data_IF_957180747076
#
_entry.id   IF_957180747076
#
_cell.length_a   1.000
_cell.length_b   1.000
_cell.length_c   1.000
_cell.angle_alpha   90.00
_cell.angle_beta   90.00
_cell.angle_gamma   90.00
#
_symmetry.space_group_name_H-M   'P 1'
#
loop_
_entity.id
_entity.type
_entity.pdbx_description
1 polymer ?
#
# COMPACT_ATOMS: atom_id res chain seq x y z
N UNK A 1 -18.99 -2.29 -0.71
CA UNK A 1 -18.57 -3.81 -0.65
C UNK A 1 -19.22 -3.82 1.12
N UNK A 2 -20.36 -5.17 1.25
CA UNK A 2 -20.60 -5.76 2.41
C UNK A 2 -19.92 -6.63 2.90
N UNK A 3 -18.66 -6.91 2.26
CA UNK A 3 -18.05 -7.81 3.54
C UNK A 3 -17.42 -7.03 4.63
N UNK A 4 -17.18 -7.42 5.59
CA UNK A 4 -16.46 -6.44 7.14
C UNK A 4 -14.96 -6.83 7.04
N UNK A 5 -14.29 -7.76 6.02
CA UNK A 5 -13.41 -8.28 6.32
C UNK A 5 -12.30 -7.68 4.80
N UNK A 6 -13.22 -6.97 3.78
CA UNK A 6 -13.23 -6.00 2.49
C UNK A 6 -11.61 -5.23 2.85
N UNK A 7 -10.88 -5.60 2.24
CA UNK A 7 -9.31 -4.76 1.85
C UNK A 7 -9.01 -3.66 0.61
N UNK A 8 -10.41 -3.89 -0.10
CA UNK A 8 -9.85 -3.02 -1.42
C UNK A 8 -9.57 -2.01 -1.35
N UNK A 9 -10.34 -0.82 -0.27
CA UNK A 9 -9.73 0.53 -0.09
C UNK A 9 -8.00 0.49 0.14
N UNK A 10 -7.81 -0.51 1.28
CA UNK A 10 -6.45 -0.34 1.63
C UNK A 10 -5.64 -0.75 0.31
N UNK A 11 -6.12 -2.08 -0.35
CA UNK A 11 -5.31 -2.21 -2.11
C UNK A 11 -5.37 -1.71 -3.14
N UNK A 12 -6.23 -0.52 -3.02
CA UNK A 12 -6.19 0.65 -3.87
C UNK A 12 -5.58 1.98 -3.60
N UNK A 13 -4.95 2.06 -2.59
CA UNK A 13 -4.02 2.99 -1.80
C UNK A 13 -2.62 2.26 -1.78
N UNK A 14 -2.38 1.08 -1.96
CA UNK A 14 -0.98 0.55 -2.48
C UNK A 14 -0.52 0.55 -3.31
N UNK A 15 -1.95 0.51 -4.19
CA UNK A 15 -1.83 0.04 -5.73
C UNK A 15 -1.07 1.72 -6.27
N UNK A 16 -2.18 2.93 -5.59
CA UNK A 16 -1.40 4.07 -5.87
C UNK A 16 -0.36 4.52 -5.49
N UNK A 17 0.24 4.07 -4.45
CA UNK A 17 1.72 4.11 -3.87
C UNK A 17 3.03 3.52 -4.86
N UNK A 18 2.41 2.22 -5.49
CA UNK A 18 3.15 2.03 -6.15
C UNK A 18 3.26 2.30 -7.56
N UNK A 19 2.17 2.80 -8.30
CA UNK A 19 2.12 3.61 -9.35
C UNK A 19 2.86 4.79 -9.28
N UNK A 20 2.89 5.69 -8.07
CA UNK A 20 3.57 6.42 -7.89
C UNK A 20 5.10 6.67 -7.77
N UNK A 21 5.86 5.09 -7.22
CA UNK A 21 7.05 4.93 -7.27
C UNK A 21 7.55 4.83 -8.96
N UNK A 22 6.65 4.40 -9.66
CA UNK A 22 6.68 3.88 -11.01
C UNK A 22 7.25 5.08 -11.71
N UNK A 23 6.45 6.18 -11.34
CA UNK A 23 6.08 7.50 -12.11
C UNK A 23 7.71 8.12 -11.31
N UNK A 24 8.25 7.62 -10.12
CA UNK A 24 9.36 8.63 -9.91
C UNK A 24 10.60 8.11 -10.74
N UNK A 25 10.26 6.56 -11.11
CA UNK A 25 11.15 6.12 -11.77
C UNK A 25 11.45 6.55 -13.12
N UNK A 26 10.00 6.92 -13.71
CA UNK A 26 9.94 7.45 -14.91
C UNK A 26 10.42 8.90 -14.94
N UNK A 27 10.05 9.72 -14.19
CA UNK A 27 11.01 11.12 -14.24
C UNK A 27 12.18 11.33 -13.92
N UNK A 28 13.12 10.19 -12.96
CA UNK A 28 14.36 9.75 -13.16
C UNK A 28 15.02 10.00 -14.17
N UNK A 29 14.60 8.83 -14.89
CA UNK A 29 14.97 8.46 -16.14
C UNK A 29 14.84 10.01 -17.70
N UNK A 30 14.04 10.18 -17.27
CA UNK A 30 13.88 11.63 -18.05
C UNK A 30 14.79 13.19 -17.66
N UNK A 31 15.22 12.53 -16.62
CA UNK A 31 16.17 13.93 -16.22
C UNK A 31 17.50 13.23 -16.52
N UNK A 32 17.94 11.93 -16.30
CA UNK A 32 19.26 11.49 -16.83
C UNK A 32 19.23 11.48 -18.81
N UNK A 33 18.10 11.33 -19.17
CA UNK A 33 18.66 11.32 -20.81
C UNK A 33 18.02 12.95 -21.30
N UNK A 34 17.74 13.90 -20.74
CA UNK A 34 17.84 15.30 -20.47
C UNK A 34 19.51 15.63 -20.04
N UNK A 35 20.23 15.26 -19.31
CA UNK A 35 21.32 15.68 -18.95
C UNK A 35 21.99 15.16 -19.93
N UNK A 36 22.26 14.07 -20.11
CA UNK A 36 22.86 13.73 -21.84
C UNK A 36 23.16 14.54 -22.93
N UNK A 37 22.02 14.61 -23.01
CA UNK A 37 21.77 15.78 -24.45
C UNK A 37 22.12 16.99 -24.22
N UNK A 38 21.75 17.86 -23.10
CA UNK A 38 22.56 19.35 -22.04
C UNK A 38 23.93 19.21 -22.02
N UNK A 39 24.35 18.08 -22.16
CA UNK A 39 26.13 18.16 -21.97
C UNK A 39 26.75 17.86 -23.63
N UNK A 40 25.78 16.85 -24.37
CA UNK A 40 26.41 16.92 -26.07
C UNK A 40 26.66 18.32 -26.41
N UNK A 41 25.22 18.97 -25.92
CA UNK A 41 25.53 20.09 -26.90
C UNK A 41 25.90 21.24 -26.23
N UNK A 42 26.55 21.23 -24.90
CA UNK A 42 27.46 22.37 -24.34
C UNK A 42 28.94 21.75 -24.85
N UNK A 43 29.30 20.44 -25.00
CA UNK A 43 30.52 19.69 -25.46
C UNK A 43 30.90 20.36 -26.64
N UNK A 44 30.01 20.38 -27.61
CA UNK A 44 29.57 20.59 -29.55
C UNK A 44 29.99 21.81 -29.05
N UNK A 45 29.51 22.85 -28.41
CA UNK A 45 29.50 24.60 -28.43
C UNK A 45 30.66 24.34 -27.67
N UNK A 46 31.25 24.36 -26.81
CA UNK A 46 32.70 24.42 -26.42
C UNK A 46 33.87 24.10 -27.48
N UNK A 47 33.61 23.09 -28.36
CA UNK A 47 34.47 22.24 -29.23
C UNK A 47 34.56 23.22 -30.64
N UNK A 48 33.18 23.83 -30.93
CA UNK A 48 33.22 25.02 -31.76
C UNK A 48 33.80 26.31 -32.01
N UNK A 49 33.85 27.03 -30.00
CA UNK A 49 34.25 27.85 -30.21
C UNK A 49 35.75 27.49 -29.48
N UNK A 50 36.35 26.65 -29.49
CA UNK A 50 37.66 26.38 -29.47
C UNK A 50 38.72 25.57 -30.83
N UNK A 51 37.99 25.02 -31.73
CA UNK A 51 38.75 24.19 -32.51
C UNK A 51 38.48 24.83 -33.87
N UNK A 52 37.22 25.54 -34.03
CA UNK A 52 37.23 25.94 -35.36
C UNK A 52 37.38 27.17 -35.46
N UNK A 53 37.90 27.41 -36.96
CA UNK A 53 38.45 29.06 -36.97
C UNK A 53 37.16 30.23 -37.36
N UNK A 54 36.93 31.20 -36.70
CA UNK A 54 36.22 31.87 -36.94
C UNK A 54 37.06 33.34 -37.32
N UNK A 55 37.25 34.05 -38.22
CA UNK A 55 37.70 35.04 -39.31
C UNK A 55 39.16 34.98 -38.78
N UNK A 56 40.16 33.83 -38.63
CA UNK A 56 41.68 33.63 -38.59
C UNK A 56 42.29 34.69 -39.35
N UNK A 57 41.99 35.08 -40.60
CA UNK A 57 42.46 36.00 -41.21
C UNK A 57 42.36 37.80 -41.36
N UNK A 58 41.27 37.72 -39.88
CA UNK A 58 40.94 39.20 -39.80
C UNK A 58 41.70 39.71 -38.80
N UNK A 59 41.53 41.45 -38.66
CA UNK A 59 42.91 41.95 -37.98
C UNK A 59 41.73 43.26 -37.43
N UNK A 60 42.68 44.02 -36.53
CA UNK A 60 41.94 44.66 -35.89
C UNK A 60 40.44 44.79 -35.04
N UNK A 61 39.37 45.42 -35.13
CA UNK A 61 38.17 45.33 -34.38
C UNK A 61 37.77 44.52 -34.98
N UNK A 62 37.61 43.49 -36.13
CA UNK A 62 36.41 42.84 -36.22
C UNK A 62 36.95 41.80 -36.08
N UNK A 63 38.17 41.32 -35.80
CA UNK A 63 39.15 40.28 -35.02
C UNK A 63 38.54 40.13 -33.68
N UNK A 64 38.75 41.39 -32.93
CA UNK A 64 37.84 41.25 -31.55
C UNK A 64 37.09 41.14 -30.93
N UNK A 65 36.13 41.22 -32.06
CA UNK A 65 34.24 41.35 -32.26
C UNK A 65 34.01 39.41 -32.59
N UNK A 66 34.95 39.23 -33.20
CA UNK A 66 34.51 37.30 -33.38
C UNK A 66 35.31 36.84 -32.38
N UNK A 67 36.42 37.75 -31.34
CA UNK A 67 36.96 36.58 -30.39
C UNK A 67 35.81 36.93 -29.22
N UNK A 68 35.23 37.82 -29.24
CA UNK A 68 34.05 38.31 -28.00
C UNK A 68 32.76 37.31 -28.57
N UNK A 69 32.58 37.06 -29.79
CA UNK A 69 31.60 36.04 -29.57
C UNK A 69 31.82 34.70 -29.72
N UNK A 70 32.88 33.98 -30.26
CA UNK A 70 33.76 32.48 -29.74
C UNK A 70 33.04 32.50 -28.21
N UNK A 71 33.81 33.84 -27.18
CA UNK A 71 33.41 33.48 -25.82
C UNK A 71 32.33 33.45 -25.42
N UNK A 72 31.36 34.35 -26.06
CA UNK A 72 29.85 34.28 -25.35
C UNK A 72 29.47 32.66 -26.58
N UNK A 73 29.77 31.70 -27.20
CA UNK A 73 29.49 30.43 -27.66
C UNK A 73 30.33 29.32 -26.24
N UNK A 74 31.57 30.16 -26.07
CA UNK A 74 32.13 29.17 -24.89
C UNK A 74 31.42 29.08 -23.32
N UNK A 75 30.82 30.74 -23.07
CA UNK A 75 29.99 31.08 -21.92
C UNK A 75 28.67 29.76 -21.75
N UNK A 76 28.07 30.21 -22.82
CA UNK A 76 27.19 29.08 -23.58
C UNK A 76 27.26 27.52 -22.84
N UNK A 77 28.17 26.82 -23.69
CA UNK A 77 28.34 25.71 -24.01
C UNK A 77 28.65 25.35 -22.52
N UNK A 78 29.79 26.05 -21.35
CA UNK A 78 29.64 26.07 -19.64
C UNK A 78 28.65 25.77 -19.29
N UNK A 79 27.49 26.92 -19.63
CA UNK A 79 25.91 27.05 -18.64
C UNK A 79 25.57 25.84 -18.71
N UNK A 80 25.17 24.80 -20.31
CA UNK A 80 24.81 23.75 -20.55
C UNK A 80 25.44 22.41 -19.87
N UNK A 81 26.83 22.27 -19.49
CA UNK A 81 27.70 21.36 -19.43
C UNK A 81 26.86 21.65 -17.28
N UNK A 82 26.84 22.89 -17.01
CA UNK A 82 26.49 22.66 -15.71
C UNK A 82 25.22 22.52 -15.14
N UNK A 83 23.91 22.81 -16.29
CA UNK A 83 22.65 22.25 -16.27
C UNK A 83 22.61 20.76 -15.91
N UNK A 84 23.66 20.22 -16.68
CA UNK A 84 23.35 18.67 -17.22
C UNK A 84 23.78 18.27 -16.14
N UNK A 85 25.07 18.69 -15.11
CA UNK A 85 25.13 18.78 -13.98
C UNK A 85 24.30 18.47 -12.67
N UNK A 86 23.52 19.70 -12.69
CA UNK A 86 22.55 19.97 -12.32
C UNK A 86 21.46 18.90 -12.16
N UNK A 87 21.03 18.51 -13.22
CA UNK A 87 19.90 17.50 -13.71
C UNK A 87 20.56 16.14 -13.45
N UNK A 88 21.50 15.43 -13.39
CA UNK A 88 22.23 14.46 -12.62
C UNK A 88 21.99 14.50 -10.76
N UNK A 89 22.28 15.84 -10.36
CA UNK A 89 21.97 15.72 -9.19
C UNK A 89 20.11 15.94 -8.78
N UNK A 90 19.43 16.39 -9.17
CA UNK A 90 18.02 16.35 -9.27
C UNK A 90 17.39 14.89 -9.39
N UNK A 91 18.01 13.87 -10.69
CA UNK A 91 17.88 12.69 -10.70
C UNK A 91 17.98 11.78 -9.40
N UNK A 92 19.58 12.22 -8.93
CA UNK A 92 19.41 11.17 -7.79
C UNK A 92 18.90 11.55 -6.74
N UNK A 93 18.46 13.04 -6.10
CA UNK A 93 17.52 13.08 -5.40
C UNK A 93 16.36 12.29 -5.82
N UNK A 94 15.74 12.13 -6.62
CA UNK A 94 14.62 11.52 -7.02
C UNK A 94 14.23 9.99 -6.75
N UNK A 95 16.02 9.31 -7.35
CA UNK A 95 16.14 8.31 -6.86
C UNK A 95 15.96 7.73 -5.36
N UNK A 96 17.01 8.74 -4.87
CA UNK A 96 16.56 8.81 -2.92
C UNK A 96 15.52 9.05 -2.35
N UNK A 97 14.18 9.67 -3.36
CA UNK A 97 13.07 9.86 -2.35
C UNK A 97 12.27 8.41 -3.04
N UNK A 98 12.64 8.11 -4.23
CA UNK A 98 11.86 7.00 -4.12
C UNK A 98 12.31 5.37 -3.44
N UNK A 99 13.44 5.33 -3.03
CA UNK A 99 14.06 4.25 -2.13
C UNK A 99 13.27 4.69 -0.36
N UNK A 100 13.21 5.67 -0.72
CA UNK A 100 12.80 6.51 1.24
C UNK A 100 11.05 5.21 1.18
N UNK A 101 10.57 6.25 -0.02
CA UNK A 101 9.25 5.95 -0.20
C UNK A 101 8.79 4.45 0.00
N UNK A 102 9.62 3.74 -0.73
CA UNK A 102 9.49 2.26 -0.97
C UNK A 102 9.79 1.65 0.35
N UNK A 103 10.62 2.19 1.41
CA UNK A 103 11.06 1.56 2.80
C UNK A 103 9.36 2.10 3.63
N UNK A 104 9.64 2.84 3.70
CA UNK A 104 8.23 3.40 4.46
C UNK A 104 6.97 2.82 4.33
N UNK A 105 6.74 2.72 2.70
CA UNK A 105 5.82 1.81 2.24
C UNK A 105 5.75 0.20 2.88
N UNK A 106 6.32 -0.11 2.61
CA UNK A 106 7.08 -1.69 3.07
C UNK A 106 7.00 -1.54 4.49
N UNK A 107 7.09 -0.89 5.39
CA UNK A 107 6.63 -1.00 6.49
C UNK A 107 5.59 -1.08 7.36
N UNK A 108 4.89 -0.13 6.70
CA UNK A 108 3.35 0.20 6.76
C UNK A 108 2.44 -1.58 6.26
N UNK A 109 3.26 -2.02 5.00
CA UNK A 109 2.30 -3.14 4.49
C UNK A 109 2.83 -4.28 5.31
N UNK A 110 3.99 -4.28 6.12
CA UNK A 110 3.91 -5.66 7.07
C UNK A 110 3.15 -5.24 8.10
N UNK A 111 2.59 -3.56 9.03
CA UNK A 111 1.64 -3.92 10.21
C UNK A 111 0.62 -4.07 9.29
N UNK A 112 -0.32 -4.05 8.34
CA UNK A 112 -1.33 -4.10 7.72
C UNK A 112 -1.37 -4.89 7.09
N UNK A 113 -0.32 -5.79 6.74
CA UNK A 113 -0.61 -7.58 6.69
C UNK A 113 -1.24 -8.59 7.83
N UNK A 114 -0.19 -8.04 9.04
CA UNK A 114 -0.22 -8.79 10.36
C UNK A 114 -1.65 -8.56 10.53
N UNK A 115 -2.07 -7.18 10.86
CA UNK A 115 -3.70 -6.79 11.57
C UNK A 115 -4.56 -7.64 10.43
N UNK A 116 -4.81 -7.74 9.29
CA UNK A 116 -5.78 -7.87 8.48
C UNK A 116 -5.73 -9.38 8.49
N UNK A 117 -4.51 -10.21 8.69
CA UNK A 117 -4.69 -11.50 8.94
C UNK A 117 -5.18 -11.75 10.55
N UNK A 118 -4.83 -11.37 11.70
CA UNK A 118 -5.38 -11.13 13.09
C UNK A 118 -6.93 -11.13 13.12
N UNK A 119 -7.57 -9.96 12.09
CA UNK A 119 -8.77 -9.65 12.07
C UNK A 119 -9.82 -11.02 11.28
N UNK A 120 -9.12 -11.62 10.40
CA UNK A 120 -9.65 -12.39 9.61
C UNK A 120 -9.63 -13.80 10.09
N UNK A 121 -8.38 -14.13 10.82
CA UNK A 121 -8.87 -15.43 11.80
C UNK A 121 -10.24 -15.38 12.55
N UNK A 122 -9.50 -14.00 13.55
CA UNK A 122 -10.96 -13.71 14.73
C UNK A 122 -12.64 -13.49 14.09
N UNK A 123 -12.54 -13.24 13.21
CA UNK A 123 -14.08 -12.84 12.19
C UNK A 123 -14.55 -14.19 12.14
N UNK A 124 -13.59 -15.07 11.46
CA UNK A 124 -13.77 -16.75 11.24
C UNK A 124 -14.15 -17.67 12.42
N UNK A 125 -13.31 -17.10 13.42
CA UNK A 125 -13.71 -18.17 14.57
C UNK A 125 -15.15 -17.60 15.36
N UNK A 126 -15.27 -16.14 15.49
CA UNK A 126 -16.32 -15.57 16.01
C UNK A 126 -18.20 -15.91 14.43
N UNK A 127 -17.74 -15.99 13.56
CA UNK A 127 -18.64 -16.37 12.32
C UNK A 127 -18.71 -18.11 12.60
N UNK A 128 -18.32 -19.23 13.39
CA UNK A 128 -18.25 -20.76 13.68
C UNK A 128 -18.73 -20.85 14.90
N UNK A 129 -18.76 -19.58 15.51
CA UNK A 129 -19.10 -20.00 17.49
C UNK A 129 -20.39 -19.45 17.09
N UNK A 130 -21.10 -18.04 15.88
CA UNK A 130 -22.64 -17.92 16.01
C UNK A 130 -22.93 -19.25 15.10
N UNK A 131 -22.88 -19.95 14.15
CA UNK A 131 -23.25 -20.31 13.24
C UNK A 131 -23.77 -22.15 14.34
N UNK A 132 -22.53 -22.17 15.39
CA UNK A 132 -22.87 -23.22 16.25
C UNK A 132 -24.24 -22.89 17.42
N UNK A 133 -24.36 -21.63 17.48
CA UNK A 133 -25.13 -21.28 18.25
C UNK A 133 -26.51 -20.80 17.70
N UNK A 134 -26.60 -20.52 16.50
CA UNK A 134 -27.59 -20.62 15.44
C UNK A 134 -28.26 -22.21 15.53
N UNK A 135 -27.11 -23.27 14.87
CA UNK A 135 -27.94 -24.83 15.42
C UNK A 135 -28.42 -25.02 16.40
N UNK A 136 -28.10 -24.77 17.66
CA UNK A 136 -28.52 -25.66 18.90
C UNK A 136 -29.52 -24.96 19.46
N UNK A 137 -30.32 -23.73 18.89
CA UNK A 137 -31.56 -23.14 19.16
C UNK A 137 -32.74 -23.75 18.91
N UNK A 138 -32.56 -23.72 17.49
CA UNK A 138 -33.85 -24.70 16.52
C UNK A 138 -33.76 -26.34 17.26
N UNK A 139 -32.74 -26.72 17.33
CA UNK A 139 -32.63 -28.19 17.72
C UNK A 139 -33.48 -28.55 19.25
N UNK A 140 -32.71 -27.16 19.85
CA UNK A 140 -33.69 -27.26 21.52
C UNK A 140 -35.31 -27.04 21.63
N UNK A 141 -35.44 -26.68 20.38
CA UNK A 141 -37.13 -26.57 19.95
C UNK A 141 -37.90 -27.93 19.88
N UNK A 142 -37.32 -28.25 18.79
CA UNK A 142 -37.55 -29.80 17.93
C UNK A 142 -37.57 -30.61 19.54
N UNK A 143 -36.57 -30.77 20.02
CA UNK A 143 -36.62 -31.75 21.43
C UNK A 143 -37.92 -31.62 22.12
N UNK A 144 -38.00 -30.37 22.66
CA UNK A 144 -39.13 -29.58 23.20
C UNK A 144 -40.47 -30.22 22.80
N UNK A 145 -40.50 -29.68 21.52
CA UNK A 145 -41.87 -30.08 20.56
C UNK A 145 -41.84 -31.61 20.74
N UNK A 146 -41.07 -32.38 20.90
CA UNK A 146 -41.39 -34.04 20.43
C UNK A 146 -41.51 -34.54 22.18
N UNK A 147 -40.55 -33.33 23.68
CA UNK A 147 -41.61 -33.92 24.69
C UNK A 147 -42.69 -33.28 24.90
N UNK A 148 -43.39 -32.64 24.49
CA UNK A 148 -44.81 -32.22 25.24
C UNK A 148 -45.67 -32.07 24.08
N UNK A 149 -45.71 -32.45 22.82
CA UNK A 149 -46.66 -32.96 21.60
C UNK A 149 -46.93 -33.93 20.87
N UNK A 150 -45.54 -34.76 21.05
CA UNK A 150 -45.42 -36.26 20.52
C UNK A 150 -46.11 -37.24 21.57
N UNK A 151 -46.05 -36.95 22.97
CA UNK A 151 -46.21 -38.01 23.81
C UNK A 151 -44.87 -39.18 23.73
N UNK A 152 -44.15 -39.26 24.18
CA UNK A 152 -43.32 -40.59 23.64
C UNK A 152 -43.81 -41.78 25.15
N UNK A 153 -43.08 -42.71 24.60
CA UNK A 153 -43.26 -44.01 25.98
C UNK A 153 -42.26 -42.90 27.30
N UNK A 154 -41.98 -43.85 28.34
CA UNK A 154 -41.80 -43.48 29.13
C UNK A 154 -40.17 -43.66 29.70
N UNK A 155 -39.82 -44.57 28.75
CA UNK A 155 -38.17 -44.73 28.66
C UNK A 155 -37.65 -44.00 27.14
N UNK A 156 -38.60 -43.49 26.43
CA UNK A 156 -37.73 -42.59 25.51
C UNK A 156 -37.78 -40.96 26.09
N UNK A 157 -39.41 -41.00 27.33
CA UNK A 157 -39.41 -39.58 27.60
C UNK A 157 -38.28 -39.35 28.60
N UNK A 158 -36.96 -40.16 28.96
CA UNK A 158 -35.82 -40.25 29.98
C UNK A 158 -34.64 -39.65 29.26
N UNK A 159 -34.52 -40.62 27.83
CA UNK A 159 -33.81 -39.87 26.85
C UNK A 159 -33.66 -38.47 26.15
N UNK A 160 -34.70 -38.48 26.07
CA UNK A 160 -35.22 -37.11 25.39
C UNK A 160 -35.04 -35.81 26.48
N UNK A 161 -35.24 -36.12 27.74
CA UNK A 161 -35.40 -35.23 29.16
C UNK A 161 -33.78 -34.74 29.37
N UNK A 162 -32.46 -35.72 29.11
CA UNK A 162 -31.66 -35.73 29.78
C UNK A 162 -30.49 -35.18 28.07
N UNK A 163 -31.39 -35.60 26.63
CA UNK A 163 -30.60 -34.12 25.37
C UNK A 163 -31.10 -33.03 25.81
N UNK A 164 -32.11 -33.06 26.22
CA UNK A 164 -32.41 -31.50 26.51
C UNK A 164 -31.92 -30.81 27.12
N UNK A 165 -31.29 -31.56 28.45
CA UNK A 165 -30.67 -30.41 29.36
C UNK A 165 -29.06 -30.59 29.19
N UNK A 166 -28.62 -31.29 27.97
CA UNK A 166 -27.83 -31.90 27.64
C UNK A 166 -27.26 -29.87 26.71
N UNK A 167 -28.34 -30.30 25.66
CA UNK A 167 -28.27 -28.94 25.00
C UNK A 167 -28.73 -28.04 25.45
N UNK A 168 -29.35 -27.62 26.47
CA UNK A 168 -29.30 -26.72 27.25
C UNK A 168 -28.21 -25.84 27.79
N UNK A 169 -27.46 -26.85 28.32
CA UNK A 169 -26.28 -26.52 29.03
C UNK A 169 -25.10 -25.76 27.61
N UNK A 170 -24.74 -26.80 26.54
CA UNK A 170 -24.53 -26.31 25.52
C UNK A 170 -25.05 -24.87 24.89
N UNK A 171 -26.15 -24.53 24.78
CA UNK A 171 -26.41 -23.46 24.23
C UNK A 171 -25.47 -22.53 25.10
N UNK A 172 -25.98 -22.73 26.62
CA UNK A 172 -25.45 -21.68 27.60
C UNK A 172 -23.58 -21.59 27.40
N UNK A 173 -23.22 -22.93 27.52
CA UNK A 173 -21.42 -22.19 27.25
C UNK A 173 -21.06 -22.08 25.87
N UNK A 174 -22.18 -22.19 24.09
CA UNK A 174 -22.08 -21.49 23.40
C UNK A 174 -22.16 -20.09 23.11
N UNK A 175 -23.11 -19.37 23.75
CA UNK A 175 -23.44 -18.18 23.99
C UNK A 175 -22.78 -17.65 24.59
N UNK A 176 -21.87 -17.71 25.69
CA UNK A 176 -21.05 -17.32 26.49
C UNK A 176 -19.35 -17.05 25.80
N UNK A 177 -19.07 -18.11 24.94
CA UNK A 177 -18.21 -18.54 23.88
C UNK A 177 -18.41 -17.54 22.81
N UNK A 178 -19.52 -17.34 22.81
CA UNK A 178 -20.19 -15.92 21.73
C UNK A 178 -19.58 -14.89 22.25
N UNK A 179 -20.28 -14.39 23.16
CA UNK A 179 -19.86 -12.82 23.80
C UNK A 179 -18.83 -12.73 24.39
N UNK A 180 -17.80 -13.55 24.57
CA UNK A 180 -16.13 -13.69 24.45
C UNK A 180 -15.97 -13.52 23.50
N UNK A 181 -15.81 -13.83 22.46
CA UNK A 181 -15.62 -13.80 20.78
C UNK A 181 -15.79 -12.62 20.01
N UNK A 182 -17.03 -12.14 20.23
CA UNK A 182 -17.69 -10.72 20.05
C UNK A 182 -16.49 -9.65 20.49
N UNK A 183 -16.72 -9.69 21.88
CA UNK A 183 -15.51 -8.60 23.10
C UNK A 183 -14.02 -8.71 22.20
N UNK A 184 -13.44 -10.12 21.96
CA UNK A 184 -12.06 -10.50 21.20
C UNK A 184 -11.84 -9.31 20.06
N UNK A 185 -13.12 -9.56 18.84
CA UNK A 185 -13.04 -9.29 17.57
C UNK A 185 -13.46 -7.63 17.67
N UNK A 186 -14.34 -7.24 18.75
CA UNK A 186 -13.96 -5.68 18.92
C UNK A 186 -12.88 -4.86 19.08
N UNK A 187 -12.35 -5.64 20.06
CA UNK A 187 -10.65 -5.09 20.71
C UNK A 187 -9.75 -5.08 19.25
N UNK A 188 -9.87 -5.99 18.33
CA UNK A 188 -9.31 -6.31 17.30
C UNK A 188 -9.50 -5.44 16.18
N UNK A 189 -10.88 -4.70 15.99
CA UNK A 189 -11.41 -4.02 14.93
C UNK A 189 -11.45 -2.73 15.05
N UNK A 190 -11.27 -2.17 16.35
CA UNK A 190 -10.84 -0.98 17.10
C UNK A 190 -9.07 -0.57 16.62
N UNK A 191 -8.30 -1.68 17.38
CA UNK A 191 -6.87 -1.74 16.80
C UNK A 191 -6.65 -1.64 15.30
N UNK A 192 -7.32 -2.35 14.52
CA UNK A 192 -7.43 -2.86 13.18
C UNK A 192 -7.61 -0.72 12.29
N UNK A 193 -8.66 -0.59 12.92
CA UNK A 193 -9.16 0.95 12.59
C UNK A 193 -8.06 1.78 12.65
N UNK A 194 -7.47 2.39 13.73
CA UNK A 194 -6.58 3.00 14.53
C UNK A 194 -5.53 3.11 13.45
N UNK A 195 -4.80 2.04 13.10
CA UNK A 195 -3.99 0.92 12.77
C UNK A 195 -4.05 1.65 10.50
N UNK A 196 -5.49 1.21 10.46
CA UNK A 196 -5.39 1.56 9.03
C UNK A 196 -5.49 3.33 8.47
N UNK A 197 -6.23 3.90 10.40
CA UNK A 197 -6.04 5.28 9.56
C UNK A 197 -4.94 5.80 9.83
N UNK A 198 -4.09 5.48 10.17
CA UNK A 198 -2.44 5.92 10.27
C UNK A 198 -1.90 5.11 9.48
N UNK A 199 -2.34 4.53 8.33
CA UNK A 199 -1.67 3.76 7.47
C UNK A 199 -2.43 4.65 5.97
N UNK A 200 -3.12 5.35 6.09
CA UNK A 200 -3.42 6.06 5.02
C UNK A 200 -3.02 7.65 5.43
N UNK A 201 -2.68 8.03 6.76
CA UNK A 201 -2.32 9.33 6.80
C UNK A 201 -0.92 9.84 6.52
#
# INVERSE_FOLDING_TARGET
>A
STDLTSTVGYDSIIQHLNDGRKNCKEFEDFLKERAIIEEKYGKELINLSKKKPCGQTELNTLKRSLDVFKQQIDNVGQGHIQLAQTLREEAKKMEDFREKQKLHRRKIELIMEAIHKNRNLQYKKTMEVKEMCGCLLPYRITLLTHMTLLSPSFSHFWQLFLKLAQTKSALEDSDRSYQQSVTTLEKIREEWEKEHIKACE
#
